data_IF_094057853124
#
_entry.id   IF_094057853124
#
_cell.length_a   1.000
_cell.length_b   1.000
_cell.length_c   1.000
_cell.angle_alpha   90.00
_cell.angle_beta   90.00
_cell.angle_gamma   90.00
#
_symmetry.space_group_name_H-M   'P 1'
#
loop_
_entity.id
_entity.type
_entity.pdbx_description
1 polymer ?
#
# COMPACT_ATOMS: atom_id res chain seq x y z
N UNK A 1 -23.57 -22.45 36.07
CA UNK A 1 -21.85 -21.81 35.60
C UNK A 1 -21.90 -21.94 34.34
N UNK A 2 -22.19 -20.87 33.41
CA UNK A 2 -22.35 -21.25 31.91
C UNK A 2 -21.04 -20.00 31.82
N UNK A 3 -19.93 -20.76 30.98
CA UNK A 3 -18.61 -19.71 30.64
C UNK A 3 -19.52 -19.10 29.06
N UNK A 4 -19.68 -17.93 29.26
CA UNK A 4 -20.13 -17.53 27.99
C UNK A 4 -18.49 -16.94 27.74
N UNK A 5 -17.92 -17.66 26.91
CA UNK A 5 -17.01 -17.05 26.36
C UNK A 5 -17.34 -16.02 25.32
N UNK A 6 -17.13 -14.55 25.57
CA UNK A 6 -17.56 -13.37 24.64
C UNK A 6 -16.26 -13.13 23.36
N UNK A 7 -16.86 -13.92 22.46
CA UNK A 7 -16.33 -13.99 21.23
C UNK A 7 -16.35 -12.57 20.99
N UNK A 8 -15.03 -11.31 20.86
CA UNK A 8 -15.30 -10.43 20.65
C UNK A 8 -15.24 -10.29 18.73
N UNK A 9 -16.75 -9.85 18.32
CA UNK A 9 -16.65 -9.74 16.90
C UNK A 9 -15.46 -8.84 16.75
N UNK A 10 -14.76 -9.29 16.02
CA UNK A 10 -13.69 -8.77 15.25
C UNK A 10 -14.51 -8.01 13.87
N UNK A 11 -14.85 -6.50 13.91
CA UNK A 11 -15.66 -6.07 12.95
C UNK A 11 -14.85 -6.28 11.66
N UNK A 12 -15.14 -7.82 10.94
CA UNK A 12 -14.20 -7.87 9.85
C UNK A 12 -14.35 -6.48 8.89
N UNK A 13 -15.27 -5.25 8.52
CA UNK A 13 -14.81 -4.44 7.62
C UNK A 13 -13.77 -3.84 7.21
N UNK A 14 -12.61 -4.92 7.02
CA UNK A 14 -11.06 -4.37 6.21
C UNK A 14 -11.12 -5.02 4.65
N UNK A 15 -11.85 -4.50 3.82
CA UNK A 15 -11.53 -4.85 2.72
C UNK A 15 -10.34 -4.20 2.04
N UNK A 16 -8.82 -4.73 2.99
CA UNK A 16 -7.64 -4.52 3.55
C UNK A 16 -6.91 -4.49 1.97
N UNK A 17 -6.75 -3.96 0.61
CA UNK A 17 -5.95 -4.18 -0.16
C UNK A 17 -4.84 -4.19 0.80
N UNK A 18 -4.00 -5.03 0.68
CA UNK A 18 -2.80 -4.63 1.42
C UNK A 18 -1.50 -4.17 0.41
N UNK A 19 -0.85 -3.44 1.00
CA UNK A 19 -0.11 -2.22 0.29
C UNK A 19 1.35 -3.56 -0.14
N UNK A 20 1.99 -3.18 -1.88
CA UNK A 20 3.01 -3.69 -2.41
C UNK A 20 3.33 -2.74 -2.97
N UNK A 21 4.60 -3.12 -3.58
CA UNK A 21 5.56 -2.79 -4.70
C UNK A 21 6.00 -3.71 -5.38
N UNK A 22 6.18 -3.43 -6.54
CA UNK A 22 6.52 -4.37 -7.62
C UNK A 22 7.53 -3.58 -8.63
N UNK A 23 8.85 -3.96 -9.13
CA UNK A 23 9.58 -3.73 -10.09
C UNK A 23 9.47 -4.46 -11.42
N UNK A 24 9.17 -4.08 -12.27
CA UNK A 24 9.06 -4.50 -13.46
C UNK A 24 10.60 -4.65 -14.32
N UNK A 25 11.11 -5.58 -15.76
CA UNK A 25 11.99 -5.29 -16.56
C UNK A 25 12.20 -4.42 -16.97
N UNK A 26 11.46 -3.10 -17.34
CA UNK A 26 11.62 -1.71 -18.17
C UNK A 26 11.80 -0.95 -16.96
N UNK A 27 12.38 -0.75 -15.81
CA UNK A 27 12.69 -0.23 -14.67
C UNK A 27 11.62 0.94 -14.51
N UNK A 28 10.37 0.45 -14.33
CA UNK A 28 9.31 0.81 -14.19
C UNK A 28 8.91 0.22 -12.44
N UNK A 29 8.76 1.21 -11.78
CA UNK A 29 8.06 0.68 -10.29
C UNK A 29 6.75 0.97 -9.87
N UNK A 30 5.53 0.01 -9.55
CA UNK A 30 4.37 0.49 -9.43
C UNK A 30 3.72 -0.32 -8.37
N UNK A 31 2.77 -0.11 -7.41
CA UNK A 31 2.18 -0.37 -6.07
C UNK A 31 1.16 0.36 -6.23
N UNK A 32 0.73 -0.50 -4.71
CA UNK A 32 -0.64 -0.02 -4.18
C UNK A 32 -0.37 0.50 -2.55
N UNK A 33 -0.44 1.34 -1.92
CA UNK A 33 -0.62 2.17 -0.82
C UNK A 33 -1.60 1.40 0.36
N UNK A 34 -2.72 1.22 0.10
CA UNK A 34 -3.94 0.49 0.66
C UNK A 34 -4.93 0.94 -0.25
N UNK A 35 -5.45 2.37 -0.77
CA UNK A 35 -5.96 2.98 -1.38
C UNK A 35 -5.51 3.39 -2.63
N UNK A 36 -4.22 4.10 -3.08
CA UNK A 36 -4.16 5.05 -4.15
C UNK A 36 -2.78 4.38 -4.76
N UNK A 37 -2.64 3.61 -6.14
CA UNK A 37 -2.04 3.40 -6.89
C UNK A 37 -0.54 4.53 -6.92
N UNK A 38 0.20 3.96 -7.16
CA UNK A 38 1.77 4.58 -7.39
C UNK A 38 2.86 4.09 -8.44
N UNK A 39 3.20 4.99 -8.93
CA UNK A 39 4.23 4.78 -10.26
C UNK A 39 5.21 5.44 -10.30
N UNK A 40 6.74 5.18 -10.80
CA UNK A 40 8.07 5.81 -10.72
C UNK A 40 8.57 4.59 -12.03
N UNK A 41 9.96 5.60 -12.34
CA UNK A 41 11.06 4.98 -12.50
C UNK A 41 12.08 4.84 -11.69
N UNK A 42 12.69 3.85 -11.76
CA UNK A 42 13.88 3.30 -10.98
C UNK A 42 15.03 2.97 -12.00
N UNK A 43 16.36 3.30 -11.08
CA UNK A 43 17.45 2.91 -11.52
C UNK A 43 18.52 2.39 -10.36
N UNK A 44 19.23 1.64 -10.46
CA UNK A 44 20.14 0.80 -9.63
C UNK A 44 21.84 0.60 -9.75
N UNK A 45 22.05 1.84 -9.30
CA UNK A 45 23.69 1.56 -9.24
C UNK A 45 23.88 1.13 -7.99
N UNK A 46 24.53 -0.20 -7.81
CA UNK A 46 25.23 -0.96 -7.33
C UNK A 46 24.08 -1.41 -6.14
N UNK A 47 24.18 -1.25 -4.72
CA UNK A 47 23.32 -1.30 -3.93
C UNK A 47 22.36 -0.28 -3.56
N UNK A 48 22.19 0.59 -4.34
CA UNK A 48 21.43 2.35 -4.36
C UNK A 48 20.20 2.10 -5.47
N UNK A 49 19.43 2.32 -4.60
CA UNK A 49 17.74 2.36 -5.44
C UNK A 49 17.48 3.68 -5.56
N UNK A 50 17.43 4.00 -6.63
CA UNK A 50 16.82 5.66 -7.25
C UNK A 50 15.85 5.65 -7.43
N UNK A 51 14.91 6.62 -6.92
CA UNK A 51 13.81 6.43 -7.27
C UNK A 51 13.32 7.92 -7.87
N UNK A 52 13.02 7.22 -9.11
CA UNK A 52 12.70 9.29 -9.62
C UNK A 52 11.37 9.86 -9.34
N UNK A 53 11.03 10.73 -9.89
CA UNK A 53 9.89 10.95 -9.87
C UNK A 53 8.38 10.67 -9.80
N UNK A 54 7.79 10.52 -8.46
CA UNK A 54 6.30 9.58 -8.44
C UNK A 54 5.13 9.91 -8.72
N UNK A 55 4.49 9.54 -9.40
CA UNK A 55 3.24 9.85 -9.80
C UNK A 55 2.34 8.93 -8.52
N UNK A 56 0.85 9.43 -8.55
CA UNK A 56 -0.13 8.92 -7.61
C UNK A 56 -1.26 8.75 -8.40
N UNK A 57 -2.23 8.20 -8.08
CA UNK A 57 -3.95 8.63 -8.04
C UNK A 57 -4.43 8.92 -7.03
N UNK A 58 -5.96 9.97 -6.99
CA UNK A 58 -6.15 10.68 -6.29
C UNK A 58 -7.88 9.95 -6.12
N UNK A 59 -8.05 8.83 -5.60
CA UNK A 59 -9.13 7.92 -4.75
C UNK A 59 -9.30 8.20 -3.43
N UNK A 60 -10.46 8.64 -2.91
CA UNK A 60 -11.37 8.50 -2.10
C UNK A 60 -11.18 7.39 -1.07
N UNK A 61 -10.74 6.86 -0.45
CA UNK A 61 -10.55 5.90 1.17
C UNK A 61 -11.12 6.52 2.35
N UNK A 62 -11.36 5.37 2.99
CA UNK A 62 -11.78 5.64 4.71
C UNK A 62 -10.74 5.94 5.31
N UNK A 63 -9.65 5.18 4.81
CA UNK A 63 -8.35 5.18 5.69
C UNK A 63 -7.06 5.80 4.51
N UNK A 64 -6.54 7.14 4.21
CA UNK A 64 -5.99 7.70 3.54
C UNK A 64 -4.26 8.21 4.37
N UNK A 65 -4.05 7.68 5.41
CA UNK A 65 -2.78 8.12 6.56
C UNK A 65 -1.59 7.89 5.37
N UNK A 66 -1.35 6.38 4.94
CA UNK A 66 -0.18 5.92 3.90
C UNK A 66 -0.17 6.87 2.56
N UNK A 67 -1.13 7.45 2.44
CA UNK A 67 -0.97 8.09 0.47
C UNK A 67 -0.75 9.59 1.04
N UNK A 68 -0.67 10.07 1.99
CA UNK A 68 -0.51 11.55 2.87
C UNK A 68 1.00 11.83 3.10
N UNK A 69 1.57 10.86 3.46
CA UNK A 69 2.93 10.96 3.85
C UNK A 69 4.25 10.58 2.55
N UNK A 70 3.59 11.01 1.51
CA UNK A 70 4.34 11.10 0.01
C UNK A 70 5.40 12.08 0.34
#
# INVERSE_FOLDING_TARGET
>A
MYHKIFKIRRNINKSSKYAFIKFDRDLKVFGNLGCNNFFARYKLDKNILHISKVGSTMMMCQNMETEQNL
#
